data_IF_319554938019
#
_entry.id   IF_319554938019
#
_cell.length_a   1.000
_cell.length_b   1.000
_cell.length_c   1.000
_cell.angle_alpha   90.00
_cell.angle_beta   90.00
_cell.angle_gamma   90.00
#
_symmetry.space_group_name_H-M   'P 1'
#
loop_
_entity.id
_entity.type
_entity.pdbx_description
1 polymer ?
#
# COMPACT_ATOMS: atom_id res chain seq x y z
N UNK A 1 -4.88 -11.00 51.90
CA UNK A 1 -3.94 -11.25 51.49
C UNK A 1 -2.61 -11.95 52.63
N UNK A 2 -1.90 -13.06 52.59
CA UNK A 2 -1.11 -12.89 50.78
C UNK A 2 -1.46 -14.22 50.70
N UNK A 3 -1.00 -14.98 49.61
CA UNK A 3 -0.05 -14.57 48.20
C UNK A 3 -0.10 -15.74 47.22
N UNK A 4 -0.18 -15.71 46.56
CA UNK A 4 0.36 -17.18 45.50
C UNK A 4 1.56 -16.34 44.49
N UNK A 5 2.07 -17.46 44.81
CA UNK A 5 3.67 -17.07 44.35
C UNK A 5 3.46 -18.42 43.08
N UNK A 6 3.92 -17.71 41.85
CA UNK A 6 4.52 -18.09 40.72
C UNK A 6 5.29 -19.00 40.88
N UNK A 7 5.40 -20.38 40.52
CA UNK A 7 6.65 -21.29 39.93
C UNK A 7 6.66 -21.19 38.41
N UNK A 8 8.27 -21.70 38.10
CA UNK A 8 8.66 -21.42 36.56
C UNK A 8 8.59 -22.24 35.76
N UNK A 9 8.31 -22.13 34.44
CA UNK A 9 8.40 -22.88 33.37
C UNK A 9 9.72 -21.84 32.31
N UNK A 10 10.62 -22.17 32.57
CA UNK A 10 11.32 -21.87 30.85
C UNK A 10 11.22 -22.75 29.94
N UNK A 11 10.82 -22.22 28.80
CA UNK A 11 11.48 -22.60 27.66
C UNK A 11 11.67 -21.72 26.47
N UNK A 12 13.35 -21.97 26.37
CA UNK A 12 13.89 -21.25 25.63
C UNK A 12 13.51 -22.23 23.89
N UNK A 13 12.82 -21.74 22.89
CA UNK A 13 12.49 -22.45 21.76
C UNK A 13 13.20 -20.90 21.19
N UNK A 14 14.34 -21.56 20.44
CA UNK A 14 14.60 -20.92 19.46
C UNK A 14 14.39 -21.11 18.13
N UNK A 15 13.48 -19.91 17.53
CA UNK A 15 12.94 -20.31 16.37
C UNK A 15 14.08 -19.43 14.97
N UNK A 16 15.56 -20.15 15.27
CA UNK A 16 16.01 -19.90 13.56
C UNK A 16 15.01 -20.24 12.70
N UNK A 17 14.67 -19.35 11.61
CA UNK A 17 13.91 -19.93 10.43
C UNK A 17 12.70 -19.55 10.13
N UNK A 18 12.55 -17.97 10.06
CA UNK A 18 11.60 -17.20 9.41
C UNK A 18 12.15 -16.18 8.59
N UNK A 19 13.66 -15.73 8.23
CA UNK A 19 14.23 -14.62 7.71
C UNK A 19 13.81 -12.95 7.94
N UNK A 20 12.98 -13.12 8.52
CA UNK A 20 12.52 -11.79 9.44
C UNK A 20 13.87 -11.14 10.48
N UNK A 21 13.76 -10.21 10.02
CA UNK A 21 14.63 -9.14 10.95
C UNK A 21 13.60 -8.99 12.32
N UNK A 22 13.83 -9.32 13.40
CA UNK A 22 12.64 -8.85 14.14
C UNK A 22 12.95 -7.55 14.54
N UNK A 23 13.89 -6.56 14.70
CA UNK A 23 13.97 -5.35 15.11
C UNK A 23 14.08 -4.09 14.48
N UNK A 24 13.34 -4.21 13.57
CA UNK A 24 12.94 -2.69 12.59
C UNK A 24 11.42 -2.43 12.78
N UNK A 25 10.52 -1.50 13.50
CA UNK A 25 9.43 -1.04 13.18
C UNK A 25 9.41 0.50 13.09
N UNK A 26 8.93 1.15 12.00
CA UNK A 26 8.50 2.41 12.30
C UNK A 26 7.13 2.88 12.87
N UNK A 27 7.31 2.89 13.57
CA UNK A 27 6.42 4.00 14.86
C UNK A 27 6.41 5.20 15.69
N UNK A 28 5.29 5.98 15.49
CA UNK A 28 5.44 7.62 16.38
C UNK A 28 4.66 7.58 17.91
N UNK A 29 5.68 8.26 18.45
CA UNK A 29 5.64 8.55 19.61
C UNK A 29 5.79 9.88 20.14
N UNK A 30 4.92 10.95 20.80
CA UNK A 30 4.98 12.26 21.06
C UNK A 30 5.67 13.59 20.20
N UNK A 31 5.10 12.95 19.13
CA UNK A 31 5.47 13.99 18.00
C UNK A 31 6.23 13.90 17.15
N UNK A 32 6.97 12.80 16.99
CA UNK A 32 7.93 12.27 16.19
C UNK A 32 8.12 11.20 15.83
N UNK A 33 8.60 11.04 14.59
CA UNK A 33 8.66 9.47 14.25
C UNK A 33 10.00 8.97 15.28
N UNK A 34 9.97 7.75 15.77
CA UNK A 34 11.19 7.22 16.50
C UNK A 34 11.58 5.71 15.75
N UNK A 35 13.09 5.90 15.73
CA UNK A 35 13.99 4.80 14.84
C UNK A 35 13.90 3.88 15.97
N UNK A 36 13.96 2.57 16.46
CA UNK A 36 14.33 1.74 17.64
C UNK A 36 15.16 0.89 16.58
N UNK A 37 16.12 0.90 16.45
CA UNK A 37 17.16 -0.37 16.20
C UNK A 37 17.76 -0.95 17.70
N UNK A 38 17.82 -1.69 17.93
CA UNK A 38 17.94 -2.80 19.12
C UNK A 38 19.31 -2.24 19.52
N UNK A 39 19.34 -1.52 20.99
CA UNK A 39 20.17 -1.21 21.60
C UNK A 39 21.53 -0.17 20.70
N UNK A 40 20.93 1.28 20.85
CA UNK A 40 21.43 2.49 21.75
C UNK A 40 21.06 3.40 22.04
N UNK A 41 20.63 4.35 23.30
CA UNK A 41 19.68 5.31 23.64
C UNK A 41 21.14 6.60 23.51
N UNK A 42 21.16 7.53 22.60
CA UNK A 42 21.67 8.82 22.67
C UNK A 42 21.02 9.21 21.68
N UNK A 43 20.51 10.71 22.72
CA UNK A 43 20.25 12.15 22.22
C UNK A 43 18.95 12.52 21.13
N UNK A 44 18.13 12.94 21.64
CA UNK A 44 17.44 14.28 21.33
C UNK A 44 18.04 15.98 20.57
N UNK A 45 17.84 15.69 19.32
CA UNK A 45 18.18 16.89 18.69
C UNK A 45 17.15 16.82 17.51
N UNK A 46 16.23 17.78 17.74
CA UNK A 46 15.64 18.66 16.70
C UNK A 46 15.74 18.48 14.94
N UNK A 47 14.88 17.26 14.20
CA UNK A 47 14.75 17.98 12.75
C UNK A 47 13.08 18.04 12.38
N UNK A 48 12.55 19.52 12.22
CA UNK A 48 11.61 19.55 11.34
C UNK A 48 11.73 18.99 9.38
N UNK A 49 11.45 17.81 9.03
CA UNK A 49 12.03 17.23 7.98
C UNK A 49 11.17 17.04 6.63
N UNK A 50 11.12 18.06 6.00
CA UNK A 50 10.40 18.84 5.02
C UNK A 50 10.16 18.08 3.79
N UNK A 51 10.65 16.45 3.97
CA UNK A 51 10.31 15.16 2.92
C UNK A 51 9.04 14.46 3.07
N UNK A 52 8.13 14.83 3.98
CA UNK A 52 7.51 13.95 4.30
C UNK A 52 5.97 15.01 3.89
N UNK A 53 6.35 16.39 4.07
CA UNK A 53 5.71 17.13 3.45
C UNK A 53 6.12 16.92 1.89
N UNK A 54 6.97 16.44 1.31
CA UNK A 54 7.18 16.74 -0.17
C UNK A 54 6.96 15.27 -0.67
N UNK A 55 6.34 14.31 -0.55
CA UNK A 55 4.80 13.53 -1.16
C UNK A 55 3.92 14.90 -1.53
N UNK A 56 4.28 15.74 -2.52
CA UNK A 56 3.39 16.47 -2.44
C UNK A 56 2.00 16.07 -3.12
N UNK A 57 1.47 17.16 -3.34
CA UNK A 57 0.09 16.83 -4.07
C UNK A 57 0.27 15.92 -4.97
N UNK A 58 -0.63 14.87 -5.28
CA UNK A 58 -0.75 14.27 -6.30
C UNK A 58 -1.72 14.23 -7.36
N UNK A 59 -0.95 14.22 -8.49
CA UNK A 59 -2.40 13.36 -9.88
C UNK A 59 -2.38 12.53 -9.74
N UNK A 60 -3.51 12.11 -10.41
CA UNK A 60 -4.11 10.93 -11.22
C UNK A 60 -3.85 11.23 -12.58
N UNK A 61 -3.23 10.08 -13.81
CA UNK A 61 -3.06 10.24 -14.85
C UNK A 61 -3.53 8.69 -15.11
N UNK A 62 -4.20 8.59 -16.35
CA UNK A 62 -4.85 7.04 -17.01
C UNK A 62 -3.51 7.21 -17.27
N UNK A 63 -3.48 6.06 -18.07
CA UNK A 63 -2.26 4.80 -18.35
C UNK A 63 -2.57 4.01 -19.44
N UNK A 64 -2.24 3.50 -20.24
CA UNK A 64 -2.27 2.90 -21.38
C UNK A 64 -1.24 1.28 -21.13
N UNK A 65 -2.30 0.73 -19.44
CA UNK A 65 -1.49 -0.70 -19.12
C UNK A 65 -2.84 -1.41 -19.34
N UNK A 66 -2.78 -2.80 -19.78
CA UNK A 66 -3.84 -4.28 -19.58
C UNK A 66 -3.29 -4.77 -18.53
N UNK A 67 -3.95 -4.98 -17.53
CA UNK A 67 -3.89 -6.31 -17.19
C UNK A 67 -5.09 -6.99 -16.59
N UNK A 68 -4.65 -8.76 -16.26
CA UNK A 68 -5.72 -9.31 -15.65
C UNK A 68 -5.52 -9.80 -14.29
N UNK A 69 -6.99 -9.68 -13.47
CA UNK A 69 -7.11 -10.09 -11.83
C UNK A 69 -6.53 -11.50 -11.80
N UNK A 70 -5.79 -12.20 -11.13
CA UNK A 70 -5.84 -13.76 -10.77
C UNK A 70 -6.25 -14.30 -9.91
N UNK A 71 -7.90 -13.78 -9.79
CA UNK A 71 -8.76 -14.38 -8.85
C UNK A 71 -8.94 -15.56 -8.52
N UNK A 72 -8.60 -16.54 -7.37
CA UNK A 72 -8.95 -15.24 -5.68
C UNK A 72 -7.89 -14.27 -5.25
N UNK A 73 -7.04 -14.70 -5.83
CA UNK A 73 -5.34 -14.22 -5.16
C UNK A 73 -5.32 -13.25 -5.30
N UNK A 74 -4.57 -12.06 -4.70
CA UNK A 74 -4.29 -10.81 -4.70
C UNK A 74 -3.22 -10.30 -5.52
N UNK A 75 -3.20 -11.36 -7.14
CA UNK A 75 -2.34 -10.79 -7.99
C UNK A 75 -2.80 -10.12 -9.16
N UNK A 76 -2.04 -9.55 -9.85
CA UNK A 76 -2.10 -9.34 -11.10
C UNK A 76 -1.23 -9.22 -12.30
N UNK A 77 -1.70 -9.23 -13.05
CA UNK A 77 -0.43 -9.79 -14.13
C UNK A 77 -0.64 -8.40 -15.19
N UNK A 78 0.34 -8.00 -15.77
CA UNK A 78 -0.06 -7.01 -16.95
C UNK A 78 0.59 -7.77 -18.24
N UNK A 79 -0.51 -7.79 -19.03
CA UNK A 79 -0.63 -7.93 -19.81
C UNK A 79 -0.15 -7.26 -21.83
N UNK A 80 -0.33 -6.12 -21.24
CA UNK A 80 -0.10 -4.73 -22.56
C UNK A 80 0.30 -3.48 -21.70
N UNK A 81 1.44 -3.02 -22.38
CA UNK A 81 2.00 -1.65 -22.30
C UNK A 81 2.18 -0.59 -23.43
N UNK A 82 1.67 0.45 -23.32
CA UNK A 82 1.59 1.39 -24.50
C UNK A 82 0.96 0.65 -25.73
N UNK A 83 0.52 -0.09 -26.12
CA UNK A 83 0.45 -0.74 -27.36
C UNK A 83 0.85 -2.29 -27.59
N UNK A 84 1.95 -2.49 -26.94
CA UNK A 84 2.71 -3.55 -26.31
C UNK A 84 2.47 -4.92 -25.69
N UNK A 85 2.00 -6.17 -26.64
CA UNK A 85 1.45 -6.91 -25.69
C UNK A 85 3.10 -7.65 -24.65
N UNK A 86 2.79 -7.99 -23.92
CA UNK A 86 3.80 -8.63 -22.87
C UNK A 86 3.73 -10.14 -22.87
N UNK A 87 4.84 -10.78 -23.20
CA UNK A 87 4.57 -12.73 -23.58
C UNK A 87 5.11 -13.18 -22.39
N UNK A 88 4.73 -14.12 -22.18
CA UNK A 88 4.47 -15.39 -20.80
C UNK A 88 5.53 -15.34 -20.24
N UNK A 89 6.69 -15.12 -20.95
CA UNK A 89 8.38 -14.66 -20.54
C UNK A 89 8.23 -13.53 -19.43
N UNK A 90 7.58 -12.63 -19.96
CA UNK A 90 7.52 -10.97 -20.00
C UNK A 90 6.91 -11.13 -18.39
N UNK A 91 6.85 -11.49 -17.08
CA UNK A 91 6.19 -11.91 -16.19
C UNK A 91 6.06 -10.57 -15.15
N UNK A 92 4.96 -9.75 -15.55
CA UNK A 92 5.53 -8.27 -14.95
C UNK A 92 3.98 -8.73 -13.88
N UNK A 93 4.15 -9.69 -13.01
CA UNK A 93 3.10 -9.81 -11.81
C UNK A 93 3.11 -8.86 -10.62
N UNK A 94 2.16 -8.07 -10.31
CA UNK A 94 1.95 -7.49 -9.05
C UNK A 94 0.85 -8.05 -8.19
N UNK A 95 1.17 -7.40 -6.74
CA UNK A 95 0.22 -7.59 -5.68
C UNK A 95 -1.07 -6.34 -5.78
N UNK A 96 -2.56 -6.53 -5.90
CA UNK A 96 -3.18 -5.49 -5.46
C UNK A 96 -3.82 -5.44 -4.17
N UNK A 97 -4.72 -4.40 -3.76
CA UNK A 97 -5.56 -4.35 -2.36
C UNK A 97 -6.68 -5.24 -2.37
N UNK A 98 -7.69 -5.78 -1.64
CA UNK A 98 -8.48 -6.01 -1.81
C UNK A 98 -9.56 -5.11 -3.14
N UNK A 99 -10.17 -5.81 -4.01
CA UNK A 99 -11.35 -4.83 -4.55
C UNK A 99 -12.78 -4.24 -3.88
N UNK A 100 -12.89 -3.10 -4.24
CA UNK A 100 -13.83 -2.44 -3.01
C UNK A 100 -14.90 -1.42 -3.24
N UNK A 101 -16.10 -1.71 -2.91
CA UNK A 101 -17.28 -0.46 -3.74
C UNK A 101 -16.40 0.84 -3.77
N UNK A 102 -16.56 1.35 -4.86
CA UNK A 102 -16.45 2.80 -4.91
C UNK A 102 -17.73 3.70 -3.91
N UNK A 103 -16.93 4.58 -2.72
CA UNK A 103 -18.01 5.50 -2.19
C UNK A 103 -17.93 6.66 -2.35
N UNK A 104 -17.00 7.27 -2.77
CA UNK A 104 -17.29 8.64 -3.53
C UNK A 104 -18.48 9.04 -4.30
N UNK A 105 -19.13 9.71 -4.26
CA UNK A 105 -20.51 10.27 -5.05
C UNK A 105 -20.53 11.65 -5.38
N UNK A 106 -21.03 12.14 -6.66
CA UNK A 106 -21.54 13.22 -7.48
C UNK A 106 -20.19 14.04 -7.25
N UNK A 107 -19.81 15.79 -7.19
CA UNK A 107 -18.66 16.09 -7.22
C UNK A 107 -17.85 15.89 -6.59
N UNK A 108 -17.99 15.22 -5.53
CA UNK A 108 -16.40 14.14 -5.44
C UNK A 108 -15.53 13.34 -5.88
N UNK A 109 -16.45 12.70 -6.75
CA UNK A 109 -16.19 11.64 -7.60
C UNK A 109 -15.36 12.31 -8.66
N UNK A 110 -16.02 13.34 -9.52
CA UNK A 110 -15.80 13.86 -10.59
C UNK A 110 -14.25 14.76 -10.39
N UNK A 111 -14.55 15.50 -9.00
CA UNK A 111 -13.02 16.38 -8.66
C UNK A 111 -11.92 15.16 -8.56
N UNK A 112 -11.59 13.86 -8.51
CA UNK A 112 -10.47 13.36 -8.72
C UNK A 112 -10.67 12.06 -9.51
N UNK A 113 -11.28 12.28 -10.32
CA UNK A 113 -11.30 11.76 -12.08
C UNK A 113 -11.93 10.20 -12.17
N UNK A 114 -12.71 10.21 -10.75
CA UNK A 114 -13.53 8.54 -10.79
C UNK A 114 -14.44 8.12 -12.03
N UNK A 115 -13.98 7.58 -13.25
CA UNK A 115 -14.94 7.04 -14.27
C UNK A 115 -16.11 7.02 -14.01
N UNK A 116 -17.43 7.54 -14.63
CA UNK A 116 -18.36 7.72 -14.03
C UNK A 116 -19.28 6.13 -13.90
N UNK A 117 -18.66 5.17 -15.08
CA UNK A 117 -19.24 4.09 -15.11
C UNK A 117 -18.69 2.54 -14.07
N UNK A 118 -17.64 3.40 -13.12
CA UNK A 118 -16.75 2.58 -12.09
C UNK A 118 -17.47 2.30 -11.23
N UNK A 119 -17.76 0.93 -10.74
CA UNK A 119 -18.77 0.64 -9.31
C UNK A 119 -17.63 0.42 -8.05
N UNK A 120 -16.88 -0.13 -8.68
CA UNK A 120 -15.56 -1.18 -7.88
C UNK A 120 -13.74 -0.03 -8.03
N UNK A 121 -12.89 -0.33 -7.38
CA UNK A 121 -11.74 -0.04 -7.17
C UNK A 121 -10.62 -0.62 -6.57
N UNK A 122 -9.34 -1.17 -6.44
CA UNK A 122 -8.02 -1.33 -6.26
C UNK A 122 -7.04 -0.66 -6.53
N UNK A 123 -6.46 -0.77 -5.03
CA UNK A 123 -5.02 -0.43 -5.34
C UNK A 123 -4.23 -1.66 -5.80
N UNK A 124 -2.82 -0.91 -6.74
CA UNK A 124 -1.72 -1.60 -7.52
C UNK A 124 -0.95 -1.39 -7.02
N UNK A 125 -0.23 -2.02 -6.24
CA UNK A 125 1.24 -2.10 -5.62
C UNK A 125 1.89 -2.34 -6.75
N UNK A 126 3.08 -1.35 -6.72
CA UNK A 126 4.40 -1.71 -7.72
C UNK A 126 5.00 -3.39 -8.06
N UNK A 127 4.90 -3.83 -9.16
CA UNK A 127 5.02 -4.74 -9.16
C UNK A 127 6.25 -5.44 -8.82
N UNK A 128 6.59 -6.92 -8.84
CA UNK A 128 8.40 -7.14 -8.14
C UNK A 128 9.10 -7.23 -8.68
N UNK A 129 8.53 -7.78 -10.22
CA UNK A 129 9.69 -7.88 -11.71
C UNK A 129 9.18 -6.31 -12.47
N UNK A 130 9.68 -5.60 -12.69
CA UNK A 130 9.87 -5.10 -13.81
C UNK A 130 11.02 -5.85 -14.85
N UNK A 131 10.57 -6.42 -16.18
CA UNK A 131 11.78 -6.97 -16.77
C UNK A 131 13.14 -5.80 -17.41
N UNK A 132 14.03 -5.89 -17.11
CA UNK A 132 15.37 -5.07 -17.11
C UNK A 132 15.18 -4.81 -18.94
N UNK A 133 14.03 -4.77 -19.34
CA UNK A 133 14.25 -4.66 -21.10
C UNK A 133 14.61 -3.06 -20.86
N UNK A 134 15.57 -2.96 -21.82
CA UNK A 134 16.37 -1.46 -22.19
C UNK A 134 15.44 -1.21 -22.89
N UNK A 135 14.13 -1.62 -23.46
CA UNK A 135 13.13 -0.77 -24.23
C UNK A 135 12.06 0.01 -23.40
N UNK A 136 12.00 -1.02 -22.37
CA UNK A 136 10.92 -0.38 -20.87
C UNK A 136 12.40 0.80 -20.32
N UNK A 137 12.58 1.90 -21.01
CA UNK A 137 13.44 2.87 -20.79
C UNK A 137 12.24 3.24 -19.32
N UNK A 138 12.06 3.50 -18.03
CA UNK A 138 11.54 3.68 -16.98
C UNK A 138 11.49 5.72 -17.41
N UNK A 139 11.14 6.34 -17.98
CA UNK A 139 10.92 7.66 -18.73
C UNK A 139 10.48 7.81 -16.93
N UNK A 140 9.86 9.55 -17.26
CA UNK A 140 9.06 9.66 -16.34
C UNK A 140 7.69 10.22 -16.61
N UNK A 141 7.29 8.91 -17.58
CA UNK A 141 5.60 8.70 -18.01
C UNK A 141 5.33 8.29 -16.90
N UNK A 142 3.77 8.38 -17.53
CA UNK A 142 2.59 8.02 -16.12
C UNK A 142 2.82 6.35 -16.17
N UNK A 143 3.11 5.73 -16.78
CA UNK A 143 3.45 4.07 -16.68
C UNK A 143 4.06 3.56 -15.94
N UNK A 144 5.25 4.34 -16.59
CA UNK A 144 6.82 4.34 -15.11
C UNK A 144 6.30 4.75 -13.87
N UNK A 145 5.43 5.66 -13.70
CA UNK A 145 4.75 6.04 -12.35
C UNK A 145 3.67 5.07 -11.75
N UNK A 146 3.30 4.19 -12.88
CA UNK A 146 2.28 3.21 -12.14
C UNK A 146 3.38 2.06 -11.46
N UNK A 147 4.19 2.02 -12.69
CA UNK A 147 4.97 0.39 -12.15
C UNK A 147 5.95 0.69 -11.00
N UNK A 148 6.29 2.12 -10.76
CA UNK A 148 7.49 2.69 -9.71
C UNK A 148 6.56 2.91 -8.47
N UNK A 149 5.09 3.62 -8.64
CA UNK A 149 4.75 4.12 -7.23
C UNK A 149 3.29 3.19 -6.98
N UNK A 150 2.68 2.71 -7.89
CA UNK A 150 1.28 2.03 -8.05
C UNK A 150 0.24 3.01 -8.48
N UNK A 151 -1.02 2.60 -8.15
CA UNK A 151 -2.21 3.24 -8.46
C UNK A 151 -3.22 2.61 -8.43
N UNK A 152 -4.06 3.03 -8.81
CA UNK A 152 -5.78 2.48 -8.86
C UNK A 152 -6.39 2.13 -10.10
N UNK A 153 -6.84 0.77 -9.81
CA UNK A 153 -7.80 0.23 -11.08
C UNK A 153 -8.99 0.68 -10.48
N UNK A 154 -9.86 1.21 -11.34
CA UNK A 154 -11.18 0.89 -11.82
C UNK A 154 -11.99 -0.08 -12.33
N UNK A 155 -13.06 -0.76 -11.87
CA UNK A 155 -14.02 -1.59 -12.60
C UNK A 155 -15.35 -1.32 -12.22
N UNK A 156 -16.16 -1.96 -13.63
CA UNK A 156 -17.63 -2.14 -13.34
C UNK A 156 -18.12 -3.36 -13.18
N UNK A 157 -18.97 -3.40 -12.69
CA UNK A 157 -19.70 -5.01 -12.67
C UNK A 157 -20.72 -5.45 -13.17
N UNK A 158 -20.77 -6.42 -13.90
CA UNK A 158 -22.17 -6.81 -14.98
C UNK A 158 -22.75 -7.12 -14.43
N UNK A 159 -23.91 -6.71 -14.01
CA UNK A 159 -25.23 -6.76 -12.99
C UNK A 159 -24.93 -6.76 -11.82
N UNK A 160 -23.93 -6.00 -11.07
CA UNK A 160 -24.01 -5.78 -9.55
C UNK A 160 -23.16 -7.21 -9.61
N UNK A 161 -22.59 -8.08 -10.38
CA UNK A 161 -21.50 -9.26 -9.53
C UNK A 161 -20.36 -9.24 -9.71
N UNK A 162 -19.96 -9.22 -8.62
CA UNK A 162 -18.04 -8.93 -8.01
C UNK A 162 -17.61 -9.96 -9.13
N UNK A 163 -17.76 -11.13 -9.07
CA UNK A 163 -17.36 -12.44 -10.22
C UNK A 163 -16.75 -12.38 -11.53
N UNK A 164 -17.72 -10.70 -12.34
CA UNK A 164 -17.98 -10.08 -12.96
C UNK A 164 -16.90 -8.80 -13.43
N UNK A 165 -16.10 -8.55 -13.13
CA UNK A 165 -15.18 -7.63 -13.03
C UNK A 165 -14.56 -6.95 -14.61
N UNK A 166 -15.29 -5.73 -14.59
CA UNK A 166 -14.69 -5.52 -16.08
C UNK A 166 -13.70 -4.57 -16.08
N UNK A 167 -12.58 -4.32 -16.22
CA UNK A 167 -11.30 -3.54 -16.49
C UNK A 167 -12.13 -1.99 -16.84
N UNK A 168 -12.25 -0.99 -16.12
CA UNK A 168 -12.50 -0.02 -17.13
C UNK A 168 -11.14 1.45 -17.04
N UNK A 169 -10.51 1.13 -16.42
CA UNK A 169 -9.63 2.48 -16.07
C UNK A 169 -8.37 2.01 -15.53
N UNK A 170 -6.98 2.20 -15.47
CA UNK A 170 -6.07 2.36 -14.63
C UNK A 170 -5.24 4.23 -15.14
N UNK A 171 -5.08 4.42 -13.19
CA UNK A 171 -4.90 5.79 -13.00
C UNK A 171 -3.32 5.10 -12.55
N UNK A 172 -1.97 5.99 -12.87
CA UNK A 172 -0.67 6.02 -11.56
C UNK A 172 -0.75 7.11 -11.35
N UNK A 173 -0.21 7.07 -9.52
CA UNK A 173 -0.19 8.71 -8.93
C UNK A 173 1.06 9.16 -9.51
N UNK A 174 1.36 10.82 -9.72
CA UNK A 174 2.05 11.52 -10.72
C UNK A 174 2.23 12.53 -9.26
N UNK A 175 3.21 13.15 -9.55
CA UNK A 175 3.33 14.20 -8.24
C UNK A 175 3.59 15.41 -8.95
N UNK A 176 1.96 16.04 -8.58
CA UNK A 176 1.61 17.25 -9.00
C UNK A 176 2.52 18.40 -8.79
N UNK A 177 2.06 19.11 -9.87
CA UNK A 177 3.14 20.47 -10.18
C UNK A 177 2.51 21.82 -9.33
N UNK A 178 1.21 21.48 -9.18
CA UNK A 178 0.05 22.82 -8.95
C UNK A 178 -1.10 21.95 -8.44
N UNK A 179 -1.32 21.65 -7.11
CA UNK A 179 -2.69 21.17 -6.56
C UNK A 179 -3.23 19.86 -6.73
N UNK A 180 -3.32 19.01 -5.88
CA UNK A 180 -3.72 17.73 -6.37
C UNK A 180 -4.52 16.90 -4.85
N UNK A 181 -4.21 15.66 -4.86
CA UNK A 181 -4.68 14.42 -4.36
C UNK A 181 -3.45 14.89 -2.75
N UNK A 182 -4.28 15.53 -1.43
CA UNK A 182 -3.51 15.62 -0.47
C UNK A 182 -3.68 14.63 0.20
N UNK A 183 -2.68 13.49 1.35
CA UNK A 183 -2.85 13.53 2.51
C UNK A 183 -3.34 14.13 3.87
N UNK A 184 -4.51 13.91 3.94
CA UNK A 184 -5.05 14.16 5.70
C UNK A 184 -3.69 13.45 6.51
N UNK A 185 -3.50 14.54 7.81
CA UNK A 185 -2.81 14.21 9.34
C UNK A 185 -2.55 12.70 9.38
N UNK A 186 -0.66 12.70 9.19
CA UNK A 186 -0.60 11.32 9.98
C UNK A 186 -1.28 10.68 10.83
N UNK A 187 -1.82 9.63 10.94
CA UNK A 187 -2.34 8.87 12.36
C UNK A 187 -1.08 8.42 12.96
N UNK A 188 -1.12 7.93 14.02
CA UNK A 188 -0.25 6.60 14.80
C UNK A 188 -0.61 5.36 14.18
N UNK A 189 -0.09 4.80 13.69
CA UNK A 189 0.26 3.33 13.72
C UNK A 189 -0.59 2.68 14.56
N UNK A 190 -1.06 1.50 15.05
CA UNK A 190 -1.08 0.46 16.09
C UNK A 190 -1.03 -0.77 15.76
N UNK A 191 0.14 -0.98 16.35
CA UNK A 191 1.05 -2.45 16.05
C UNK A 191 0.05 -3.62 15.65
N UNK A 192 -0.78 -3.70 16.73
CA UNK A 192 -2.21 -4.94 16.91
C UNK A 192 -2.56 -5.34 15.52
N UNK A 193 -2.17 -4.46 14.64
CA UNK A 193 -2.77 -4.68 13.20
C UNK A 193 -2.03 -5.12 12.03
N UNK A 194 -0.68 -4.92 12.35
CA UNK A 194 0.67 -5.65 11.80
C UNK A 194 -0.03 -6.86 11.14
N UNK A 195 -0.31 -7.90 11.55
CA UNK A 195 -0.04 -9.24 11.41
C UNK A 195 -1.13 -9.91 11.13
N UNK A 196 -2.65 -9.52 11.10
CA UNK A 196 -3.59 -9.73 10.17
C UNK A 196 -3.22 -9.25 8.79
N UNK A 197 -2.91 -8.05 8.32
CA UNK A 197 -2.52 -7.23 6.98
C UNK A 197 -1.33 -7.92 6.49
N UNK A 198 -0.69 -8.64 7.28
CA UNK A 198 0.77 -9.19 6.98
C UNK A 198 0.15 -10.48 5.97
N UNK A 199 -0.67 -11.29 7.40
CA UNK A 199 -0.99 -12.59 7.03
C UNK A 199 -1.69 -12.71 5.43
N UNK A 200 -2.23 -11.59 5.34
CA UNK A 200 -3.16 -11.24 3.90
C UNK A 200 -2.45 -11.22 2.91
N UNK A 201 -0.87 -10.97 3.17
CA UNK A 201 -0.06 -10.39 1.95
C UNK A 201 -0.29 -9.28 1.55
N UNK A 202 -1.10 -8.29 2.40
CA UNK A 202 -1.23 -6.86 1.96
C UNK A 202 -0.07 -5.99 2.33
N UNK A 203 0.99 -6.17 3.12
CA UNK A 203 2.24 -5.06 3.43
C UNK A 203 3.23 -5.92 1.85
N UNK A 204 3.25 -4.59 1.36
CA UNK A 204 4.04 -4.29 0.23
C UNK A 204 5.70 -3.64 0.31
N UNK A 205 6.61 -4.06 -0.13
CA UNK A 205 7.98 -3.57 -0.11
C UNK A 205 7.89 -1.98 -0.82
N UNK A 206 8.33 -1.39 0.07
CA UNK A 206 8.75 0.17 -0.42
C UNK A 206 9.56 0.29 -1.32
N UNK A 207 9.01 0.93 -2.62
CA UNK A 207 10.21 1.37 -3.68
C UNK A 207 10.43 2.63 -3.87
N UNK A 208 9.95 3.47 -3.23
CA UNK A 208 10.28 4.68 -3.05
C UNK A 208 11.60 5.20 -2.60
N UNK A 209 12.57 5.70 -3.48
CA UNK A 209 13.46 6.29 -2.16
C UNK A 209 13.80 6.79 -1.84
N UNK A 210 12.67 7.92 -1.60
CA UNK A 210 12.55 9.10 -0.74
C UNK A 210 12.15 8.36 0.55
N UNK A 211 11.34 6.87 0.94
CA UNK A 211 10.74 6.39 1.77
C UNK A 211 12.09 5.09 2.12
N UNK A 212 12.69 5.21 1.61
CA UNK A 212 13.30 3.88 1.76
C UNK A 212 14.79 4.33 2.36
N UNK A 213 15.51 5.77 2.19
CA UNK A 213 16.61 6.79 3.02
C UNK A 213 15.71 7.05 4.27
N UNK A 214 14.49 7.17 4.34
CA UNK A 214 13.42 7.51 5.79
C UNK A 214 13.32 5.89 6.57
N UNK A 215 13.80 5.15 6.25
CA UNK A 215 13.88 3.82 6.52
C UNK A 215 12.28 2.85 6.42
N UNK A 216 11.87 3.54 5.84
CA UNK A 216 10.43 2.60 5.51
C UNK A 216 10.43 1.46 4.48
N UNK A 217 10.16 0.32 4.88
CA UNK A 217 10.50 -1.00 4.25
C UNK A 217 9.87 -1.88 3.98
N UNK A 218 8.11 -1.80 4.34
CA UNK A 218 7.01 -1.72 3.82
C UNK A 218 5.75 -0.67 3.72
N UNK A 219 4.49 -1.33 3.01
CA UNK A 219 3.83 -0.23 3.44
C UNK A 219 2.47 -1.11 3.24
N UNK A 220 1.18 -0.47 3.19
CA UNK A 220 -0.10 -1.16 2.73
C UNK A 220 -0.80 -0.05 2.43
N UNK A 221 -1.71 -0.76 1.52
CA UNK A 221 -3.02 0.27 1.68
C UNK A 221 -4.59 -0.53 2.21
N UNK A 222 -4.98 0.59 3.13
CA UNK A 222 -6.23 0.27 3.89
C UNK A 222 -7.47 0.87 3.23
N UNK A 223 -8.39 -0.16 2.83
CA UNK A 223 -9.08 0.39 1.72
C UNK A 223 -10.39 1.57 2.74
N UNK A 224 -11.37 2.40 1.63
CA UNK A 224 -11.76 2.96 2.52
C UNK A 224 -13.29 2.27 3.29
N UNK A 225 -13.06 3.08 4.87
CA UNK A 225 -13.95 2.28 5.69
C UNK A 225 -13.82 0.77 6.03
N UNK A 226 -12.75 0.74 6.00
CA UNK A 226 -11.80 -1.01 6.21
C UNK A 226 -11.86 -0.61 7.79
N UNK A 227 -12.69 -1.88 8.24
CA UNK A 227 -12.53 -2.46 9.72
C UNK A 227 -11.16 -3.45 10.06
N UNK A 228 -9.82 -2.64 10.50
CA UNK A 228 -9.17 -3.56 10.75
C UNK A 228 -9.61 -4.42 12.32
N UNK A 229 -9.25 -5.65 12.36
CA UNK A 229 -9.64 -5.94 13.84
C UNK A 229 -7.99 -6.77 14.36
N UNK A 230 -7.31 -6.44 15.54
CA UNK A 230 -6.53 -7.44 16.13
C UNK A 230 -6.63 -9.10 15.96
N UNK A 231 -5.38 -9.68 16.46
CA UNK A 231 -5.45 -11.08 16.44
C UNK A 231 -6.51 -11.88 16.98
N UNK A 232 -7.12 -10.83 18.30
CA UNK A 232 -7.80 -11.43 19.42
C UNK A 232 -9.14 -10.84 18.70
N UNK A 233 -9.05 -10.33 18.05
CA UNK A 233 -10.51 -9.40 17.84
C UNK A 233 -10.90 -9.10 19.27
N UNK A 234 -10.23 -8.08 19.90
CA UNK A 234 -10.49 -7.37 21.48
C UNK A 234 -10.44 -5.93 20.85
N UNK A 235 -9.28 -5.57 19.60
CA UNK A 235 -9.48 -4.22 19.64
C UNK A 235 -10.01 -4.23 17.69
N UNK A 236 -10.61 -2.94 17.45
CA UNK A 236 -11.25 -2.47 15.95
C UNK A 236 -10.62 -1.11 15.85
N UNK A 237 -10.04 -0.98 14.72
CA UNK A 237 -9.93 0.25 14.05
C UNK A 237 -10.75 0.62 12.91
N UNK A 238 -10.50 1.64 12.55
CA UNK A 238 -11.01 2.11 11.59
C UNK A 238 -10.09 3.49 10.85
N UNK A 239 -9.44 3.23 10.06
CA UNK A 239 -8.28 4.36 9.85
C UNK A 239 -8.69 5.35 9.41
N UNK A 240 -9.47 5.03 8.22
CA UNK A 240 -9.55 6.16 7.23
C UNK A 240 -11.27 6.21 6.64
N UNK A 241 -11.90 6.92 6.43
CA UNK A 241 -13.43 7.25 5.56
C UNK A 241 -13.10 7.00 3.83
N UNK A 242 -11.58 7.44 3.39
CA UNK A 242 -11.53 7.35 1.76
C UNK A 242 -10.11 6.68 1.87
N UNK A 243 -9.90 5.50 2.56
CA UNK A 243 -8.48 4.87 2.37
C UNK A 243 -7.33 5.26 3.17
N UNK A 244 -6.34 4.71 3.48
CA UNK A 244 -4.90 4.99 4.31
C UNK A 244 -4.01 4.05 3.51
N UNK A 245 -2.95 4.91 3.95
CA UNK A 245 -1.15 4.21 3.45
C UNK A 245 -0.43 3.94 5.07
#
# INVERSE_FOLDING_TARGET
MPGVNLLPFSVVQKIEETGIPQDSFIFYQDGRWVFQVGHDMASESMFHHPLIDALGPFEIHEVDISFILLLPTLKYRITKIRGRTLTNDEKCIGIHAPVVPITLKGFARTTVNIPDDATHFCWLYPPTFIPNDDNITLDSSDESNLLRIGGFAYFNTKNNNIDQLQLIRIYSLVVAANNGLTFEKRCIWRKEFTEPLWKENRFQRVTLPCLLEKGAKYFAFVNPYELLFSEDRQSSWKPSPHGAF
#
